data_IF_263394732372
#
_entry.id   IF_263394732372
#
_cell.length_a   1.000
_cell.length_b   1.000
_cell.length_c   1.000
_cell.angle_alpha   90.00
_cell.angle_beta   90.00
_cell.angle_gamma   90.00
#
_symmetry.space_group_name_H-M   'P 1'
#
loop_
_entity.id
_entity.type
_entity.pdbx_description
1 polymer ?
#
# COMPACT_ATOMS: atom_id res chain seq x y z
N UNK A 1 -37.12 -8.40 -2.86
CA UNK A 1 -35.89 -8.08 -3.04
C UNK A 1 -35.30 -7.61 -4.41
N UNK A 2 -34.85 -6.25 -4.41
CA UNK A 2 -34.00 -5.63 -5.97
C UNK A 2 -32.78 -6.86 -5.70
N UNK A 3 -32.58 -7.74 -6.68
CA UNK A 3 -31.13 -8.87 -6.88
C UNK A 3 -30.32 -7.57 -7.54
N UNK A 4 -29.00 -7.37 -6.97
CA UNK A 4 -27.84 -6.68 -7.49
C UNK A 4 -27.74 -6.72 -8.85
N UNK A 5 -27.77 -6.06 -9.30
CA UNK A 5 -27.16 -6.74 -10.94
C UNK A 5 -25.93 -5.95 -11.21
N UNK A 6 -24.72 -6.48 -11.61
CA UNK A 6 -23.26 -6.37 -12.40
C UNK A 6 -24.07 -5.66 -13.70
N UNK A 7 -23.47 -4.33 -13.70
CA UNK A 7 -23.96 -3.08 -15.17
C UNK A 7 -22.45 -2.81 -15.82
N UNK A 8 -22.27 -3.56 -17.39
CA UNK A 8 -21.25 -3.58 -17.77
C UNK A 8 -20.59 -1.94 -17.69
N UNK A 9 -19.57 -1.64 -17.50
CA UNK A 9 -18.63 -0.34 -17.70
C UNK A 9 -17.57 -0.70 -18.64
N UNK A 10 -17.95 0.07 -19.87
CA UNK A 10 -17.01 0.19 -20.89
C UNK A 10 -15.93 1.24 -20.86
N UNK A 11 -14.95 1.33 -19.81
CA UNK A 11 -13.93 2.32 -20.12
C UNK A 11 -12.33 2.17 -20.12
N UNK A 12 -12.07 0.65 -19.98
CA UNK A 12 -11.01 0.62 -19.77
C UNK A 12 -10.53 0.01 -21.40
N UNK A 13 -9.35 0.33 -22.02
CA UNK A 13 -9.00 -0.01 -23.23
C UNK A 13 -8.48 -1.54 -22.97
N UNK A 14 -8.85 -2.35 -23.98
CA UNK A 14 -8.66 -3.62 -23.79
C UNK A 14 -7.14 -3.96 -23.08
N UNK A 15 -7.18 -5.08 -22.03
CA UNK A 15 -5.76 -5.47 -21.64
C UNK A 15 -5.84 -6.77 -20.93
N UNK A 16 -5.26 -7.42 -21.19
CA UNK A 16 -5.40 -8.95 -20.87
C UNK A 16 -4.33 -8.73 -19.70
N UNK A 17 -4.06 -7.99 -18.97
CA UNK A 17 -3.11 -7.94 -17.39
C UNK A 17 -4.19 -6.52 -16.83
N UNK A 18 -4.45 -6.63 -15.37
CA UNK A 18 -4.86 -5.61 -14.68
C UNK A 18 -4.37 -6.00 -13.57
N UNK A 19 -3.94 -4.81 -12.76
CA UNK A 19 -3.50 -5.33 -11.48
C UNK A 19 -4.36 -3.88 -10.14
N UNK A 20 -5.03 -4.38 -8.89
CA UNK A 20 -6.16 -3.65 -8.27
C UNK A 20 -5.23 -3.12 -7.08
N UNK A 21 -5.22 -1.87 -7.19
CA UNK A 21 -4.29 -1.07 -5.50
C UNK A 21 -5.04 0.38 -5.47
N UNK A 22 -4.45 0.62 -4.11
CA UNK A 22 -4.79 1.90 -4.17
C UNK A 22 -3.92 2.82 -4.09
N UNK A 23 -3.66 3.74 -5.16
CA UNK A 23 -2.07 4.68 -5.98
C UNK A 23 -2.26 5.84 -5.43
N UNK A 24 -3.29 6.56 -5.17
CA UNK A 24 -3.59 7.87 -4.67
C UNK A 24 -3.62 7.59 -3.04
N UNK A 25 -4.14 6.69 -2.16
CA UNK A 25 -4.26 6.71 -1.05
C UNK A 25 -5.88 7.25 -0.34
N UNK A 26 -6.81 7.37 -1.56
CA UNK A 26 -8.27 8.03 -1.23
C UNK A 26 -9.28 6.90 -0.82
N UNK A 27 -8.50 5.59 -0.75
CA UNK A 27 -9.42 4.34 0.12
C UNK A 27 -10.50 3.76 -1.00
N UNK A 28 -10.33 4.10 -2.48
CA UNK A 28 -10.69 3.40 -3.21
C UNK A 28 -9.91 2.47 -4.13
N UNK A 29 -10.38 1.33 -4.76
CA UNK A 29 -9.30 0.70 -5.27
C UNK A 29 -9.39 1.29 -6.99
N UNK A 30 -8.30 1.85 -7.30
CA UNK A 30 -7.83 1.93 -8.86
C UNK A 30 -7.42 1.06 -9.51
N UNK A 31 -7.29 0.92 -10.82
CA UNK A 31 -6.84 -0.32 -12.06
C UNK A 31 -5.78 0.61 -12.83
N UNK A 32 -4.03 -0.62 -12.42
CA UNK A 32 -3.27 -0.69 -12.77
C UNK A 32 -3.57 -1.36 -14.29
N UNK A 33 -3.30 -0.70 -15.76
CA UNK A 33 -3.05 -1.70 -16.84
C UNK A 33 -2.82 -1.36 -17.79
N UNK A 34 -2.34 -2.46 -19.20
CA UNK A 34 -1.58 -2.46 -19.84
C UNK A 34 -2.45 -2.40 -21.30
N UNK A 35 -2.51 -1.11 -21.79
CA UNK A 35 -3.99 -1.12 -22.80
C UNK A 35 -3.15 -1.82 -24.37
N UNK A 36 -3.82 -3.10 -24.78
CA UNK A 36 -3.19 -3.54 -26.00
C UNK A 36 -1.76 -3.94 -26.04
N UNK A 37 -1.04 -4.23 -24.83
CA UNK A 37 0.29 -4.36 -24.38
C UNK A 37 1.20 -2.78 -24.85
N UNK A 38 0.71 -1.91 -24.78
CA UNK A 38 1.49 -0.97 -24.30
C UNK A 38 1.80 -0.26 -23.13
N UNK A 39 2.40 0.78 -22.96
CA UNK A 39 3.01 1.03 -21.49
C UNK A 39 1.77 0.85 -20.65
N UNK A 40 2.25 0.51 -19.41
CA UNK A 40 1.13 0.63 -18.35
C UNK A 40 1.20 1.86 -17.98
N UNK A 41 -1.13 1.90 -17.49
CA UNK A 41 -1.57 2.97 -17.28
C UNK A 41 -2.23 2.89 -15.77
N UNK A 42 -2.27 4.08 -15.00
CA UNK A 42 -3.07 4.01 -13.92
C UNK A 42 -4.56 4.96 -14.19
N UNK A 43 -5.79 4.03 -13.50
CA UNK A 43 -7.26 4.69 -13.74
C UNK A 43 -7.52 4.51 -12.29
N UNK A 44 -7.83 6.39 -11.65
CA UNK A 44 -8.40 5.96 -10.37
C UNK A 44 -9.74 6.25 -10.53
N UNK A 45 -10.17 5.60 -9.40
CA UNK A 45 -11.61 5.44 -8.95
C UNK A 45 -12.23 6.90 -8.81
N UNK A 46 -13.20 7.17 -8.89
CA UNK A 46 -13.84 8.28 -8.60
C UNK A 46 -14.76 8.24 -7.56
N UNK A 47 -15.12 7.31 -6.73
CA UNK A 47 -16.06 6.83 -6.14
C UNK A 47 -17.79 7.32 -6.74
N UNK A 48 -18.01 7.32 -7.55
CA UNK A 48 -19.19 7.79 -7.99
C UNK A 48 -19.85 6.50 -8.58
N UNK A 49 -20.95 6.41 -8.39
CA UNK A 49 -21.88 5.79 -8.82
C UNK A 49 -22.83 5.85 -9.42
N UNK A 50 -23.06 5.03 -10.92
CA UNK A 50 -24.62 5.37 -11.91
C UNK A 50 -24.48 6.27 -12.53
N UNK A 51 -23.04 6.88 -12.85
CA UNK A 51 -22.68 7.63 -14.06
C UNK A 51 -22.44 6.91 -15.48
N UNK A 52 -22.67 7.45 -16.58
CA UNK A 52 -21.79 7.11 -17.34
C UNK A 52 -20.62 7.10 -17.58
N UNK A 53 -19.40 7.93 -17.20
CA UNK A 53 -18.01 7.67 -16.63
C UNK A 53 -18.25 6.68 -15.90
N UNK A 54 -17.39 5.30 -15.95
CA UNK A 54 -17.45 4.31 -15.67
C UNK A 54 -16.69 4.67 -14.13
N UNK A 55 -16.74 5.19 -13.37
CA UNK A 55 -16.28 5.48 -12.07
C UNK A 55 -14.66 5.37 -11.53
N UNK A 56 -14.16 5.57 -12.98
CA UNK A 56 -12.75 5.79 -13.34
C UNK A 56 -12.08 6.84 -14.20
N UNK A 57 -11.28 8.06 -13.53
CA UNK A 57 -10.77 9.30 -14.30
C UNK A 57 -9.87 8.41 -15.35
N UNK A 58 -9.95 8.83 -16.70
CA UNK A 58 -9.23 8.20 -17.31
C UNK A 58 -8.29 9.33 -18.02
N UNK A 59 -7.01 8.77 -18.89
CA UNK A 59 -6.22 8.84 -18.33
C UNK A 59 -5.09 9.54 -17.28
N UNK A 60 -5.21 8.89 -16.42
CA UNK A 60 -4.31 9.85 -15.43
C UNK A 60 -2.69 9.66 -16.09
N UNK A 61 -2.34 8.46 -15.85
CA UNK A 61 -0.85 8.57 -15.83
C UNK A 61 -0.38 7.02 -16.77
N UNK A 62 0.11 8.00 -18.02
CA UNK A 62 1.26 7.10 -18.70
C UNK A 62 2.43 6.82 -17.57
N UNK A 63 2.91 5.37 -17.35
CA UNK A 63 3.81 4.96 -16.96
C UNK A 63 5.12 5.58 -17.38
N UNK A 64 6.41 5.59 -17.21
CA UNK A 64 7.75 5.64 -17.42
C UNK A 64 7.95 4.67 -18.81
N UNK A 65 8.08 5.11 -19.77
CA UNK A 65 8.61 3.84 -20.57
C UNK A 65 9.60 2.42 -20.54
N UNK A 66 10.02 2.42 -19.25
CA UNK A 66 10.83 1.52 -18.96
C UNK A 66 9.83 0.11 -18.14
N UNK A 67 8.32 0.65 -18.39
CA UNK A 67 7.54 -0.79 -18.19
C UNK A 67 6.44 -1.01 -19.55
N UNK A 68 7.19 -1.62 -21.05
CA UNK A 68 6.05 -2.04 -21.40
C UNK A 68 5.55 -3.04 -21.24
N UNK A 69 4.00 -3.09 -22.44
CA UNK A 69 3.17 -4.15 -21.34
C UNK A 69 3.07 -5.65 -21.49
N UNK A 70 4.72 -6.38 -21.60
CA UNK A 70 5.27 -7.19 -21.21
C UNK A 70 5.69 -7.26 -19.97
N UNK A 71 6.03 -6.96 -19.09
CA UNK A 71 6.60 -6.81 -18.04
C UNK A 71 5.32 -6.41 -17.13
N UNK A 72 5.65 -7.59 -16.19
CA UNK A 72 4.34 -7.67 -15.07
C UNK A 72 4.87 -7.06 -13.65
N UNK A 73 4.42 -6.21 -13.23
CA UNK A 73 4.56 -5.23 -11.78
C UNK A 73 3.85 -5.96 -10.94
N UNK A 74 4.66 -6.12 -9.82
CA UNK A 74 3.58 -6.21 -8.20
C UNK A 74 3.49 -5.20 -7.80
N UNK A 75 2.25 -5.00 -7.03
CA UNK A 75 1.62 -3.90 -6.31
C UNK A 75 2.78 -4.21 -4.79
N UNK A 76 3.11 -3.02 -4.28
CA UNK A 76 4.22 -2.97 -3.29
C UNK A 76 3.93 -1.01 -2.37
N UNK A 77 3.37 -1.40 -0.97
CA UNK A 77 4.41 0.35 -0.71
C UNK A 77 5.78 -0.11 -0.33
N UNK A 78 6.28 0.92 -1.24
CA UNK A 78 7.87 0.81 -0.89
C UNK A 78 8.30 1.37 0.29
N UNK A 79 7.40 2.74 0.35
CA UNK A 79 7.92 4.09 1.30
C UNK A 79 7.00 4.12 2.26
N UNK A 80 6.28 3.33 2.79
CA UNK A 80 4.95 2.91 3.83
C UNK A 80 4.39 4.73 3.66
N UNK A 81 4.08 5.38 2.67
CA UNK A 81 3.26 6.40 2.54
C UNK A 81 1.88 6.13 2.21
N UNK A 82 1.17 4.67 2.46
CA UNK A 82 -0.27 4.20 2.20
C UNK A 82 -0.69 3.97 0.85
N UNK A 83 -0.09 4.82 0.15
CA UNK A 83 -0.04 4.56 -1.71
C UNK A 83 0.49 3.40 -2.47
N UNK A 84 0.01 2.39 -3.25
CA UNK A 84 0.33 1.85 -4.03
C UNK A 84 1.49 1.83 -4.89
N UNK A 85 2.47 1.47 -4.51
CA UNK A 85 3.83 1.51 -6.48
C UNK A 85 3.77 0.18 -6.85
N UNK A 86 4.59 0.46 -7.82
CA UNK A 86 4.78 -0.61 -8.85
C UNK A 86 6.34 -1.24 -8.54
N UNK A 87 6.12 -2.38 -7.95
CA UNK A 87 8.09 -2.83 -8.07
C UNK A 87 7.75 -4.07 -9.49
N UNK A 88 8.67 -3.60 -10.51
CA UNK A 88 8.52 -4.19 -11.86
C UNK A 88 10.10 -5.25 -11.88
N UNK A 89 10.01 -5.64 -12.90
CA UNK A 89 11.14 -6.86 -13.42
C UNK A 89 11.94 -5.75 -14.35
N UNK A 90 13.13 -5.34 -14.20
CA UNK A 90 13.88 -4.47 -15.17
C UNK A 90 14.84 -6.08 -15.83
N UNK A 91 15.85 -5.09 -16.91
CA UNK A 91 16.66 -6.29 -17.19
C UNK A 91 18.10 -6.61 -16.16
N UNK A 92 18.60 -5.33 -15.72
CA UNK A 92 19.33 -5.88 -14.44
C UNK A 92 19.00 -5.85 -12.86
N UNK A 93 17.55 -6.47 -12.63
CA UNK A 93 17.03 -6.32 -11.42
C UNK A 93 16.03 -5.72 -11.22
N UNK A 94 15.39 -5.60 -10.14
CA UNK A 94 13.81 -5.15 -9.96
C UNK A 94 14.25 -3.73 -9.32
N UNK A 95 12.56 -3.06 -10.53
CA UNK A 95 12.93 -1.56 -10.28
C UNK A 95 11.47 -1.30 -9.57
N UNK A 96 11.56 -0.29 -8.52
CA UNK A 96 10.22 0.23 -8.08
C UNK A 96 10.03 1.60 -8.17
N UNK A 97 8.88 1.87 -8.74
CA UNK A 97 8.57 3.21 -9.39
C UNK A 97 7.16 3.43 -8.42
N UNK A 98 7.66 4.49 -7.74
CA UNK A 98 6.32 5.35 -6.23
C UNK A 98 5.70 6.16 -7.10
N UNK A 99 4.38 5.91 -6.01
CA UNK A 99 3.34 6.71 -6.66
C UNK A 99 3.30 8.11 -6.04
N UNK A 100 2.96 8.78 -6.97
CA UNK A 100 3.09 10.70 -6.32
C UNK A 100 1.55 10.80 -5.97
N UNK A 101 0.42 9.93 -6.19
CA UNK A 101 -1.08 9.81 -5.76
C UNK A 101 -1.59 10.39 -7.42
N UNK A 102 -0.88 11.21 -8.24
CA UNK A 102 -1.37 11.61 -10.09
C UNK A 102 -0.46 11.44 -10.57
N UNK A 103 0.50 10.70 -10.46
CA UNK A 103 1.77 10.75 -11.31
C UNK A 103 2.69 9.34 -10.21
N UNK A 104 3.47 8.62 -11.28
CA UNK A 104 4.24 7.71 -10.55
C UNK A 104 6.09 8.34 -11.28
N UNK A 105 6.70 8.26 -10.27
CA UNK A 105 7.83 8.41 -10.34
C UNK A 105 8.76 8.03 -11.21
N UNK A 106 10.54 8.33 -11.97
CA UNK A 106 10.63 7.36 -12.71
C UNK A 106 11.27 6.37 -12.72
N UNK A 107 11.23 4.99 -12.32
CA UNK A 107 11.88 3.74 -11.74
C UNK A 107 13.08 4.02 -11.18
N UNK A 108 13.70 3.33 -9.86
CA UNK A 108 14.60 3.63 -9.64
C UNK A 108 15.35 2.04 -9.32
N UNK A 109 16.52 1.73 -9.59
CA UNK A 109 16.98 0.23 -8.62
C UNK A 109 16.50 0.45 -7.69
N UNK A 110 16.23 -1.24 -7.24
CA UNK A 110 15.87 -1.52 -5.55
C UNK A 110 16.95 -2.16 -5.50
N UNK A 111 17.99 -2.52 -5.98
CA UNK A 111 19.29 -3.25 -6.14
C UNK A 111 19.25 -4.51 -5.61
N UNK A 112 17.93 -5.30 -5.64
CA UNK A 112 17.47 -6.72 -5.77
C UNK A 112 17.64 -6.99 -7.35
N UNK A 113 18.18 -8.30 -7.43
CA UNK A 113 19.15 -8.65 -8.80
C UNK A 113 17.65 -9.73 -9.46
N UNK A 114 17.28 -9.77 -10.75
CA UNK A 114 15.97 -10.04 -11.09
C UNK A 114 17.45 -11.59 -11.64
N UNK A 115 16.70 -13.05 -11.28
CA UNK A 115 17.72 -14.13 -12.11
C UNK A 115 16.20 -14.78 -12.09
N UNK A 116 16.25 -14.60 -14.02
CA UNK A 116 15.32 -15.08 -14.62
C UNK A 116 15.16 -16.43 -14.49
N UNK A 117 15.84 -17.19 -13.78
CA UNK A 117 15.33 -18.66 -12.88
C UNK A 117 14.56 -18.95 -11.29
N UNK A 118 14.91 -17.75 -10.72
CA UNK A 118 14.16 -17.68 -9.73
C UNK A 118 12.42 -16.90 -10.10
N UNK A 119 11.70 -17.32 -9.03
CA UNK A 119 10.30 -16.62 -9.11
C UNK A 119 10.23 -15.18 -8.68
N UNK A 120 9.36 -14.74 -9.24
CA UNK A 120 9.28 -12.83 -8.17
C UNK A 120 9.30 -13.19 -7.06
N UNK A 121 9.42 -12.20 -7.03
CA UNK A 121 9.68 -11.58 -5.47
C UNK A 121 8.13 -11.71 -4.27
N UNK A 122 8.05 -11.78 -3.20
CA UNK A 122 7.22 -12.34 -2.23
C UNK A 122 6.80 -10.94 -1.43
N UNK A 123 5.84 -10.35 -1.81
CA UNK A 123 5.22 -8.96 -1.34
C UNK A 123 4.45 -9.50 0.27
N UNK A 124 5.07 -9.06 1.37
CA UNK A 124 4.10 -9.41 2.30
C UNK A 124 5.08 -8.58 3.68
N UNK A 125 3.89 -8.61 4.59
CA UNK A 125 4.61 -7.88 5.99
C UNK A 125 5.42 -9.17 6.34
N UNK A 126 6.29 -9.54 7.01
CA UNK A 126 7.03 -10.55 7.49
C UNK A 126 7.78 -10.60 8.71
N UNK A 127 7.87 -9.26 8.93
CA UNK A 127 8.58 -9.23 10.62
C UNK A 127 7.18 -8.61 11.42
N UNK A 128 6.15 -8.23 11.00
CA UNK A 128 4.94 -7.72 11.55
C UNK A 128 4.85 -6.22 12.36
N UNK A 129 5.72 -5.68 11.73
CA UNK A 129 5.53 -3.98 11.81
C UNK A 129 4.73 -2.99 11.41
N UNK A 130 3.90 -3.76 10.05
CA UNK A 130 2.74 -3.21 9.34
C UNK A 130 3.25 -2.01 8.50
N UNK A 131 4.37 -2.85 7.96
CA UNK A 131 5.14 -1.78 6.71
C UNK A 131 5.73 -3.41 5.51
N UNK A 132 5.31 -2.11 4.26
CA UNK A 132 5.34 -4.25 3.41
C UNK A 132 6.81 -4.26 2.80
N UNK A 133 7.23 -5.53 3.13
CA UNK A 133 8.75 -6.25 3.36
C UNK A 133 9.04 -7.10 1.91
N UNK A 134 9.75 -7.05 1.71
CA UNK A 134 10.14 -8.16 0.20
C UNK A 134 11.07 -9.60 0.49
N UNK A 135 10.34 -10.37 0.38
CA UNK A 135 11.14 -11.75 0.18
C UNK A 135 11.73 -12.06 -1.06
N UNK A 136 13.01 -12.21 -1.54
CA UNK A 136 13.31 -12.72 -2.93
C UNK A 136 14.47 -14.06 -2.90
N UNK A 137 14.41 -14.48 -3.82
CA UNK A 137 15.62 -15.27 -3.94
C UNK A 137 16.71 -15.04 -4.65
N UNK A 138 18.11 -15.19 -4.12
CA UNK A 138 19.50 -14.84 -4.98
C UNK A 138 20.22 -15.63 -4.97
N UNK A 139 20.73 -16.79 -4.77
CA UNK A 139 21.16 -18.05 -4.81
C UNK A 139 21.12 -18.39 -3.13
N UNK A 140 19.60 -18.05 -2.50
CA UNK A 140 18.95 -18.52 -1.73
C UNK A 140 18.26 -17.04 -0.42
N UNK A 141 17.41 -18.10 -0.02
CA UNK A 141 16.39 -16.38 0.30
C UNK A 141 16.48 -15.33 0.97
N UNK A 142 16.40 -14.16 0.81
CA UNK A 142 16.77 -13.16 1.04
C UNK A 142 15.83 -12.47 1.40
N UNK A 143 15.52 -11.54 2.77
CA UNK A 143 14.70 -10.85 3.13
C UNK A 143 14.71 -9.41 3.26
N UNK A 144 14.26 -8.65 2.75
CA UNK A 144 14.47 -7.13 3.03
C UNK A 144 13.13 -6.54 3.49
N UNK A 145 13.60 -6.29 5.13
CA UNK A 145 12.25 -5.49 5.85
C UNK A 145 12.32 -4.18 5.37
N UNK A 146 11.47 -3.37 5.63
CA UNK A 146 11.25 -2.24 5.32
C UNK A 146 11.63 -1.40 6.28
N UNK A 147 12.75 -0.51 6.02
CA UNK A 147 13.75 0.03 7.52
C UNK A 147 13.05 1.91 7.82
N UNK A 148 11.94 2.25 6.90
CA UNK A 148 11.86 3.61 7.33
C UNK A 148 10.32 3.06 8.20
N UNK A 149 9.98 4.20 9.38
CA UNK A 149 8.79 4.28 10.08
C UNK A 149 7.66 4.50 9.16
N UNK A 150 6.78 4.61 9.29
CA UNK A 150 5.26 4.31 8.87
C UNK A 150 5.26 6.12 8.52
N UNK A 151 5.34 6.72 7.94
CA UNK A 151 5.47 7.97 7.68
C UNK A 151 4.32 8.84 7.82
N UNK A 152 3.07 8.30 7.36
CA UNK A 152 1.56 9.12 7.29
C UNK A 152 1.03 8.91 9.00
N UNK A 153 1.43 8.53 10.04
CA UNK A 153 1.09 8.55 11.10
C UNK A 153 1.50 10.09 11.94
N UNK A 154 -0.18 10.38 12.55
CA UNK A 154 0.00 11.48 13.42
C UNK A 154 1.07 11.56 14.69
N UNK A 155 2.58 12.05 14.75
CA UNK A 155 3.07 12.16 15.47
C UNK A 155 2.87 12.94 16.85
N UNK A 156 2.06 14.26 16.02
CA UNK A 156 1.81 15.20 17.44
C UNK A 156 0.85 15.84 16.96
N UNK A 157 -0.23 16.34 18.27
CA UNK A 157 -1.32 17.98 17.92
C UNK A 157 -0.55 18.71 18.73
N UNK A 158 -1.25 19.91 18.09
CA UNK A 158 -1.40 20.94 19.43
C UNK A 158 -2.87 21.44 19.08
N UNK A 159 -3.34 21.96 20.35
CA UNK A 159 -4.64 22.69 20.17
C UNK A 159 -4.35 24.32 20.61
N UNK A 160 -5.70 25.37 20.23
CA UNK A 160 -5.58 26.19 20.29
C UNK A 160 -5.11 27.13 21.95
N UNK A 161 -4.64 26.11 23.04
CA UNK A 161 -4.23 26.81 24.34
C UNK A 161 -3.16 26.27 24.67
N UNK A 162 -2.55 25.58 22.89
CA UNK A 162 -0.68 25.35 23.23
C UNK A 162 -1.39 24.42 24.19
N UNK A 163 -1.98 23.26 24.48
CA UNK A 163 -1.92 21.61 25.04
C UNK A 163 -1.39 21.37 23.95
N UNK A 164 0.01 20.12 23.87
CA UNK A 164 0.63 19.50 23.30
C UNK A 164 -0.05 17.75 23.58
N UNK A 165 -0.73 17.07 22.18
CA UNK A 165 -0.40 15.41 22.30
C UNK A 165 0.88 14.67 21.43
N UNK A 166 1.20 13.81 22.17
CA UNK A 166 2.23 13.23 21.47
C UNK A 166 1.61 11.92 20.98
N UNK A 167 1.50 11.05 20.26
CA UNK A 167 1.52 10.07 19.88
C UNK A 167 2.64 9.01 19.76
N UNK A 168 2.35 8.04 20.11
CA UNK A 168 3.53 6.36 19.99
C UNK A 168 2.59 5.30 19.27
N UNK A 169 2.66 4.65 18.25
CA UNK A 169 2.39 3.98 17.62
C UNK A 169 3.19 2.04 17.89
N UNK A 170 2.32 1.02 17.93
CA UNK A 170 2.95 0.02 17.78
C UNK A 170 1.82 -1.04 17.23
N UNK A 171 2.42 -2.33 16.79
CA UNK A 171 1.68 -3.09 15.88
C UNK A 171 1.08 -4.35 16.63
N UNK A 172 -0.52 -4.24 16.38
CA UNK A 172 -1.44 -5.55 17.14
C UNK A 172 -0.51 -6.90 17.11
N UNK A 173 0.47 -6.86 16.06
CA UNK A 173 1.52 -8.01 16.48
C UNK A 173 2.22 -8.51 17.47
N UNK A 174 2.55 -7.28 18.03
CA UNK A 174 3.34 -7.62 19.71
C UNK A 174 2.10 -7.79 20.60
N UNK A 175 3.06 -8.80 21.48
CA UNK A 175 2.32 -9.48 22.12
C UNK A 175 1.94 -8.30 23.75
N UNK A 176 2.60 -6.92 23.87
CA UNK A 176 2.67 -6.09 25.01
C UNK A 176 1.91 -5.52 24.27
N UNK A 177 1.36 -5.24 23.15
CA UNK A 177 0.41 -4.28 23.03
C UNK A 177 -1.24 -5.00 22.76
N UNK A 178 -1.08 -6.16 22.28
CA UNK A 178 -2.17 -6.92 21.97
C UNK A 178 -2.36 -8.68 22.37
N UNK A 179 -2.88 -9.10 23.10
CA UNK A 179 -3.16 -10.36 24.00
C UNK A 179 -4.55 -11.15 22.78
N UNK A 180 -3.90 -12.15 22.24
CA UNK A 180 -4.95 -13.14 21.35
C UNK A 180 -5.34 -14.14 22.07
N UNK A 181 -6.21 -13.63 22.80
CA UNK A 181 -7.27 -14.99 23.36
C UNK A 181 -7.67 -16.32 22.67
N UNK A 182 -6.91 -17.36 21.94
CA UNK A 182 -7.52 -18.22 20.98
C UNK A 182 -8.54 -19.02 21.55
N UNK A 183 -9.46 -18.42 22.41
CA UNK A 183 -11.15 -18.80 22.76
C UNK A 183 -12.04 -18.47 22.35
N UNK A 184 -11.90 -17.20 21.19
CA UNK A 184 -13.15 -16.40 20.98
C UNK A 184 -13.85 -17.77 20.07
N UNK A 185 -15.66 -17.59 20.69
CA UNK A 185 -16.59 -18.21 19.93
C UNK A 185 -17.37 -17.91 19.00
N UNK A 186 -17.67 -18.82 18.22
CA UNK A 186 -18.34 -17.72 17.11
C UNK A 186 -19.39 -17.06 17.37
N UNK A 187 -20.31 -15.90 17.08
CA UNK A 187 -19.50 -15.26 15.97
C UNK A 187 -18.38 -14.25 16.40
N UNK A 188 -17.43 -14.07 17.64
CA UNK A 188 -16.56 -13.19 17.84
C UNK A 188 -15.30 -14.42 17.32
N UNK A 189 -14.48 -13.15 16.66
CA UNK A 189 -13.32 -13.63 16.21
C UNK A 189 -11.98 -12.96 16.88
N UNK A 190 -10.84 -13.66 17.47
CA UNK A 190 -9.62 -12.98 17.24
C UNK A 190 -9.26 -12.68 16.44
N UNK A 191 -8.63 -11.19 16.12
CA UNK A 191 -8.11 -10.64 14.76
C UNK A 191 -6.69 -10.22 15.08
N UNK A 192 -5.87 -10.94 14.35
CA UNK A 192 -4.32 -10.37 14.56
C UNK A 192 -3.75 -9.92 13.37
N UNK A 193 -3.80 -8.90 13.17
CA UNK A 193 -2.95 -8.46 11.58
C UNK A 193 -2.26 -7.64 12.27
N UNK A 194 -0.84 -7.53 11.60
CA UNK A 194 0.03 -6.03 11.58
C UNK A 194 -0.32 -4.51 11.21
N UNK A 195 -1.55 -4.13 12.06
CA UNK A 195 -2.11 -3.17 11.93
C UNK A 195 -1.35 -2.26 13.09
N UNK A 196 -1.11 -0.97 12.40
CA UNK A 196 -1.17 0.10 13.80
C UNK A 196 -1.70 0.34 14.62
N UNK A 197 -1.43 0.76 15.77
CA UNK A 197 -2.55 1.44 16.56
C UNK A 197 -1.58 2.58 17.81
N UNK A 198 -2.29 3.59 17.81
CA UNK A 198 -1.61 4.32 18.88
C UNK A 198 -1.80 3.20 20.37
N UNK A 199 -0.32 2.87 21.22
CA UNK A 199 -0.02 2.57 21.94
C UNK A 199 0.72 3.16 23.19
N UNK A 200 0.88 4.36 22.96
CA UNK A 200 0.71 5.18 23.97
C UNK A 200 0.77 6.76 23.97
N UNK A 201 -0.46 7.27 24.46
CA UNK A 201 -0.42 8.96 24.25
C UNK A 201 -0.09 10.01 25.18
N UNK A 202 0.48 10.47 25.53
CA UNK A 202 1.48 11.52 26.03
C UNK A 202 0.53 13.19 26.00
N UNK A 203 -0.03 13.60 26.71
CA UNK A 203 -0.56 14.99 26.26
C UNK A 203 -0.12 16.49 28.05
N UNK A 204 0.48 16.96 27.22
CA UNK A 204 0.81 18.08 28.23
C UNK A 204 -0.30 18.61 29.27
N UNK A 205 -0.12 18.63 30.30
CA UNK A 205 -0.76 19.34 31.50
C UNK A 205 -1.23 20.67 31.89
N UNK A 206 -0.45 21.73 30.51
CA UNK A 206 -0.20 22.69 30.56
C UNK A 206 0.74 23.94 31.82
N UNK A 207 1.23 22.98 32.55
CA UNK A 207 1.96 23.25 33.69
C UNK A 207 3.48 22.80 33.86
N UNK A 208 3.73 22.38 32.69
CA UNK A 208 5.27 21.98 32.79
C UNK A 208 5.14 20.01 32.84
N UNK A 209 3.83 19.27 32.88
CA UNK A 209 3.84 17.91 33.40
C UNK A 209 3.18 17.30 32.09
N UNK A 210 3.24 16.30 31.75
CA UNK A 210 2.70 15.42 31.06
C UNK A 210 1.72 14.44 31.68
N UNK A 211 0.51 14.40 31.41
CA UNK A 211 -0.54 12.84 31.67
C UNK A 211 0.09 11.93 30.77
N UNK A 212 0.10 10.65 30.80
CA UNK A 212 0.33 9.72 30.23
C UNK A 212 -0.79 8.16 30.25
N UNK A 213 -1.33 8.10 29.08
CA UNK A 213 -2.50 7.61 28.67
C UNK A 213 -2.01 5.85 27.75
#
# INVERSE_FOLDING_TARGET
SRGASLVPQSVLENSADALLADFNSDGLTDIAYAPNGANWRVALATGRRGTTDAGFVTPSVSMASALSGSARPMIVDWDGDGRSDLLVPGASGWLVCRSLGTTLESCRSTGMASVAAVGPPVVLDANGDGLTDVVHDNAGLRFRAHDAGAPDLLASAVDGHGVRADFEYATLARADVHTIRRVSTYPVVDYAVPALVASRLAMSNGTGGTFQL
#
